data_IF_345786648674
#
_entry.id   IF_345786648674
#
_cell.length_a   1.000
_cell.length_b   1.000
_cell.length_c   1.000
_cell.angle_alpha   90.00
_cell.angle_beta   90.00
_cell.angle_gamma   90.00
#
_symmetry.space_group_name_H-M   'P 1'
#
loop_
_entity.id
_entity.type
_entity.pdbx_description
1 polymer ?
#
# COMPACT_ATOMS: atom_id res chain seq x y z
N UNK A 1 -6.92 -16.90 5.40
CA UNK A 1 -6.95 -18.10 5.44
C UNK A 1 -5.49 -17.89 7.07
N UNK A 2 -6.06 -18.98 7.95
CA UNK A 2 -5.16 -18.73 8.95
C UNK A 2 -3.53 -19.17 8.67
N UNK A 3 -2.50 -18.77 9.21
CA UNK A 3 -0.87 -19.37 8.81
C UNK A 3 -1.12 -21.31 9.01
N UNK A 4 -1.61 -21.72 10.17
CA UNK A 4 -1.34 -23.12 9.93
C UNK A 4 -2.16 -24.37 8.94
N UNK A 5 -3.72 -23.53 8.66
CA UNK A 5 -4.15 -23.82 7.16
C UNK A 5 -3.45 -23.42 5.95
N UNK A 6 -2.96 -22.14 6.34
CA UNK A 6 -2.12 -21.60 5.01
C UNK A 6 -0.81 -22.66 5.12
N UNK A 7 -0.03 -23.10 5.79
CA UNK A 7 1.26 -23.82 5.47
C UNK A 7 0.95 -25.22 5.21
N UNK A 8 -0.54 -26.02 5.20
CA UNK A 8 -0.75 -27.00 5.17
C UNK A 8 -1.40 -26.98 3.57
N UNK A 9 -1.82 -26.21 2.95
CA UNK A 9 -2.23 -25.71 1.66
C UNK A 9 -1.20 -25.36 0.40
N UNK A 10 -0.27 -24.90 1.20
CA UNK A 10 1.14 -24.85 0.88
C UNK A 10 1.86 -25.27 0.83
N UNK A 11 1.85 -26.52 1.13
CA UNK A 11 2.52 -28.01 1.76
C UNK A 11 4.14 -27.56 2.15
N UNK A 12 4.20 -26.79 3.24
CA UNK A 12 5.31 -26.17 4.00
C UNK A 12 5.07 -26.40 5.50
N UNK A 13 5.99 -25.96 5.95
CA UNK A 13 6.08 -25.84 7.95
C UNK A 13 5.15 -24.39 7.91
N UNK A 14 4.78 -24.15 9.15
CA UNK A 14 4.35 -23.20 10.19
C UNK A 14 5.11 -21.73 10.06
N UNK A 15 6.49 -22.55 10.68
CA UNK A 15 7.88 -21.69 10.37
C UNK A 15 8.21 -20.97 9.69
N UNK A 16 7.96 -21.83 8.37
CA UNK A 16 8.42 -21.06 6.86
C UNK A 16 7.93 -20.46 6.48
N UNK A 17 5.85 -20.42 6.60
CA UNK A 17 5.08 -19.26 6.23
C UNK A 17 5.12 -17.83 7.62
N UNK A 18 5.73 -18.33 8.61
CA UNK A 18 6.06 -17.09 9.60
C UNK A 18 7.20 -16.39 9.10
N UNK A 19 8.31 -17.13 8.99
CA UNK A 19 9.60 -16.37 8.17
C UNK A 19 8.93 -15.54 6.97
N UNK A 20 8.42 -15.88 6.03
CA UNK A 20 8.05 -15.41 4.61
C UNK A 20 7.51 -14.08 4.93
N UNK A 21 6.42 -14.02 5.95
CA UNK A 21 5.70 -12.90 6.34
C UNK A 21 6.57 -11.76 7.33
N UNK A 22 7.49 -12.39 7.50
CA UNK A 22 8.68 -11.42 8.72
C UNK A 22 9.51 -10.75 7.56
N UNK A 23 9.67 -11.36 6.10
CA UNK A 23 10.30 -11.09 5.04
C UNK A 23 9.19 -10.01 3.79
N UNK A 24 8.16 -9.66 4.84
CA UNK A 24 7.67 -8.96 3.64
C UNK A 24 6.37 -9.19 2.77
N UNK A 25 5.76 -11.22 3.36
CA UNK A 25 5.07 -11.17 2.46
C UNK A 25 3.42 -11.16 3.02
N UNK A 26 2.71 -10.70 1.38
CA UNK A 26 1.66 -10.18 2.00
C UNK A 26 0.61 -10.79 3.07
N UNK A 27 0.37 -10.07 3.83
CA UNK A 27 -0.89 -10.38 4.71
C UNK A 27 -1.83 -9.62 4.67
N UNK A 28 -3.06 -10.10 4.81
CA UNK A 28 -4.64 -9.82 5.09
C UNK A 28 -4.73 -8.84 6.47
N UNK A 29 -3.90 -9.39 7.30
CA UNK A 29 -4.18 -9.25 8.67
C UNK A 29 -2.99 -9.95 9.72
N UNK A 30 -1.99 -8.83 10.02
CA UNK A 30 -1.02 -9.55 10.92
C UNK A 30 -1.43 -10.34 12.08
N UNK A 31 -1.15 -11.17 12.55
CA UNK A 31 -1.16 -11.86 14.01
C UNK A 31 -1.01 -10.84 15.01
N UNK A 32 -1.77 -11.31 16.17
CA UNK A 32 -1.12 -10.67 17.40
C UNK A 32 -0.30 -12.29 18.47
N UNK A 33 0.01 -11.86 19.63
CA UNK A 33 0.45 -12.91 20.52
C UNK A 33 -1.10 -13.65 21.16
N UNK A 34 -0.77 -15.05 21.33
CA UNK A 34 -1.98 -15.98 21.26
C UNK A 34 -2.34 -16.94 20.45
N UNK A 35 -3.21 -18.27 20.92
CA UNK A 35 -3.52 -19.50 20.34
C UNK A 35 -4.04 -19.92 19.29
N UNK A 36 -5.02 -18.29 19.13
CA UNK A 36 -5.79 -18.27 18.10
C UNK A 36 -5.74 -16.89 16.99
N UNK A 37 -4.91 -16.14 17.55
CA UNK A 37 -4.48 -15.00 16.73
C UNK A 37 -3.14 -14.74 15.45
N UNK A 38 -3.52 -15.97 15.30
CA UNK A 38 -2.54 -16.26 14.15
C UNK A 38 -2.50 -15.30 12.59
N UNK A 39 -1.85 -14.99 12.25
CA UNK A 39 -1.69 -13.96 10.71
C UNK A 39 -2.76 -14.48 9.81
N UNK A 40 -3.44 -13.51 9.56
CA UNK A 40 -4.32 -13.89 7.70
C UNK A 40 -3.61 -13.87 6.68
N UNK A 41 -3.65 -14.59 5.98
CA UNK A 41 -2.97 -14.75 4.50
C UNK A 41 -3.87 -15.38 3.54
N UNK A 42 -3.46 -14.60 2.70
CA UNK A 42 -4.21 -15.06 0.94
C UNK A 42 -3.33 -16.25 0.64
N UNK A 43 -3.11 -17.44 -0.12
CA UNK A 43 -2.60 -18.46 -0.61
C UNK A 43 -1.76 -18.18 -1.90
N UNK A 44 -2.82 -17.32 -2.29
CA UNK A 44 -2.35 -16.72 -3.83
C UNK A 44 -1.64 -15.73 -3.73
N UNK A 45 -1.49 -15.29 -3.06
CA UNK A 45 -0.47 -13.53 -3.24
C UNK A 45 0.71 -14.05 -2.55
N UNK A 46 0.64 -14.90 -1.61
CA UNK A 46 1.97 -15.92 -0.70
C UNK A 46 2.57 -16.59 -2.11
N UNK A 47 1.71 -17.29 -2.62
CA UNK A 47 2.48 -18.39 -4.15
C UNK A 47 2.80 -17.32 -5.10
N UNK A 48 2.30 -16.25 -5.40
CA UNK A 48 3.05 -15.21 -6.68
C UNK A 48 4.09 -14.13 -5.88
N UNK A 49 3.93 -14.10 -4.74
CA UNK A 49 5.05 -13.47 -3.82
C UNK A 49 6.55 -14.84 -4.08
N UNK A 50 5.91 -15.92 -3.94
CA UNK A 50 7.34 -16.75 -3.74
C UNK A 50 7.78 -17.04 -5.00
N UNK A 51 7.26 -16.84 -5.97
CA UNK A 51 7.61 -16.91 -7.46
C UNK A 51 8.32 -16.08 -7.75
N UNK A 52 9.06 -14.76 -7.31
CA UNK A 52 9.10 -13.79 -7.55
C UNK A 52 8.32 -12.70 -8.20
N UNK A 53 7.55 -13.07 -8.61
CA UNK A 53 6.15 -12.26 -9.34
C UNK A 53 6.27 -11.18 -7.93
N UNK A 54 6.33 -10.09 -8.68
CA UNK A 54 5.51 -8.42 -7.71
C UNK A 54 4.36 -9.30 -6.70
N UNK A 55 4.06 -9.00 -6.10
CA UNK A 55 2.37 -9.22 -5.69
C UNK A 55 1.68 -7.92 -6.48
N UNK A 56 0.99 -8.67 -7.31
CA UNK A 56 0.07 -7.56 -7.75
C UNK A 56 -0.93 -7.11 -6.70
N UNK A 57 -0.49 -6.32 -6.13
CA UNK A 57 -1.47 -5.48 -5.91
C UNK A 57 -2.94 -4.81 -6.64
N UNK A 58 -4.32 -5.30 -6.43
CA UNK A 58 -4.64 -4.75 -7.42
C UNK A 58 -4.25 -3.21 -7.60
N UNK A 59 -4.45 -2.50 -8.88
CA UNK A 59 -4.59 -1.00 -9.27
C UNK A 59 -5.21 -0.37 -7.95
N UNK A 60 -5.79 -0.38 -7.93
CA UNK A 60 -6.46 0.22 -6.70
C UNK A 60 -6.13 0.14 -5.13
N UNK A 61 -5.28 -1.45 -4.64
CA UNK A 61 -4.95 -0.74 -3.79
C UNK A 61 -3.74 -0.45 -3.89
N UNK A 62 -2.90 -0.68 -4.98
CA UNK A 62 -1.56 0.48 -5.16
C UNK A 62 -1.88 2.01 -5.14
N UNK A 63 -2.66 2.26 -5.59
CA UNK A 63 -3.15 3.96 -5.66
C UNK A 63 -3.81 4.17 -4.00
N UNK A 64 -4.98 3.61 -3.44
CA UNK A 64 -4.64 3.82 -1.88
C UNK A 64 -3.65 4.03 -1.42
N UNK A 65 -2.68 2.91 -1.34
CA UNK A 65 -1.19 2.64 -0.87
C UNK A 65 -0.26 4.34 -1.13
N UNK A 66 -0.45 4.49 -2.65
CA UNK A 66 0.07 5.26 -2.90
C UNK A 66 -0.31 6.90 -2.08
N UNK A 67 -1.27 7.20 -2.16
CA UNK A 67 -2.40 8.17 -1.53
C UNK A 67 -2.22 8.94 -0.39
N UNK A 68 -2.05 7.58 0.34
CA UNK A 68 -1.38 7.32 2.23
C UNK A 68 -0.17 8.23 2.17
N UNK A 69 0.66 7.56 0.98
CA UNK A 69 2.16 8.02 1.28
C UNK A 69 2.28 9.22 1.09
N UNK A 70 1.88 9.81 -0.39
CA UNK A 70 2.09 11.66 -0.34
C UNK A 70 1.21 11.96 0.14
N UNK A 71 0.00 11.75 1.50
CA UNK A 71 -0.37 12.60 2.28
C UNK A 71 0.48 12.60 3.54
N UNK A 72 1.21 11.56 4.07
CA UNK A 72 1.80 11.49 5.13
C UNK A 72 3.35 12.66 4.79
N UNK A 73 3.64 12.04 3.20
CA UNK A 73 5.27 12.83 2.94
C UNK A 73 4.68 14.30 3.13
N UNK A 74 3.41 15.46 3.02
CA UNK A 74 3.62 16.03 3.51
C UNK A 74 2.95 16.81 4.66
N UNK A 75 2.20 15.91 5.66
CA UNK A 75 1.48 16.18 7.15
C UNK A 75 2.64 15.91 8.12
N UNK A 76 3.38 14.72 7.62
CA UNK A 76 4.15 14.40 8.79
C UNK A 76 5.63 14.44 8.52
N UNK A 77 6.41 14.52 7.61
CA UNK A 77 7.25 14.64 7.45
C UNK A 77 7.78 16.18 6.89
N UNK A 78 6.79 16.72 6.56
CA UNK A 78 6.92 18.66 6.24
C UNK A 78 7.75 19.03 5.16
N UNK A 79 7.82 18.20 4.40
CA UNK A 79 8.50 17.38 3.20
C UNK A 79 9.16 18.83 2.42
N UNK A 80 7.83 20.08 2.46
CA UNK A 80 8.37 21.25 1.83
C UNK A 80 9.22 22.47 2.50
N UNK A 81 9.37 21.86 4.10
CA UNK A 81 10.77 22.60 4.79
C UNK A 81 11.85 21.87 4.65
N UNK A 82 11.97 20.88 3.54
CA UNK A 82 13.36 20.21 3.71
C UNK A 82 13.76 20.29 2.34
N UNK A 83 12.63 20.98 1.11
CA UNK A 83 13.12 21.44 -0.26
C UNK A 83 13.12 22.64 0.03
N UNK A 84 12.85 23.38 1.11
CA UNK A 84 12.69 24.87 0.82
C UNK A 84 11.65 25.40 -0.27
N UNK A 85 10.13 24.82 -0.40
CA UNK A 85 9.11 25.34 -1.67
C UNK A 85 7.99 25.75 -0.49
N UNK A 86 7.05 26.29 -1.24
CA UNK A 86 5.79 26.72 0.18
C UNK A 86 4.70 24.91 0.19
N UNK A 87 4.22 25.00 1.14
CA UNK A 87 3.27 23.86 1.36
C UNK A 87 2.47 23.46 0.10
N UNK A 88 2.33 24.72 -0.26
CA UNK A 88 0.97 24.83 -1.57
C UNK A 88 1.85 24.12 -2.23
N UNK A 89 2.85 24.63 -3.05
CA UNK A 89 3.76 23.78 -4.01
C UNK A 89 4.08 22.48 -4.04
N UNK A 90 4.52 22.19 -2.84
CA UNK A 90 4.55 20.85 -2.37
C UNK A 90 3.29 19.85 -2.75
N UNK A 91 1.77 20.33 -2.16
CA UNK A 91 1.06 19.69 -2.25
C UNK A 91 0.39 19.86 -3.80
N UNK A 92 0.67 20.46 -5.01
CA UNK A 92 0.56 20.77 -6.04
C UNK A 92 1.18 19.48 -7.09
N UNK A 93 2.64 19.32 -6.35
CA UNK A 93 3.34 18.29 -6.99
C UNK A 93 3.30 16.88 -6.62
N UNK A 94 2.73 16.69 -5.59
CA UNK A 94 1.96 15.45 -4.79
C UNK A 94 0.79 14.94 -5.90
N UNK A 95 -0.05 15.88 -5.86
CA UNK A 95 -1.28 15.48 -6.45
C UNK A 95 -1.22 15.39 -8.26
N UNK A 96 0.16 16.20 -8.68
CA UNK A 96 0.46 15.58 -10.34
C UNK A 96 1.37 14.18 -10.04
N UNK A 97 1.96 13.76 -9.56
CA UNK A 97 2.84 12.54 -9.25
C UNK A 97 1.47 11.46 -8.87
N UNK A 98 0.20 11.62 -8.13
CA UNK A 98 -0.35 10.87 -8.54
C UNK A 98 -0.98 10.32 -9.50
N UNK A 99 -1.51 11.51 -10.13
CA UNK A 99 -2.59 11.72 -11.29
C UNK A 99 -1.70 10.78 -12.26
N UNK A 100 -0.41 10.82 -12.54
CA UNK A 100 0.88 10.41 -13.33
C UNK A 100 0.62 8.70 -12.83
N UNK A 101 0.41 8.56 -12.08
CA UNK A 101 0.65 6.96 -11.64
C UNK A 101 -0.86 6.55 -11.69
N UNK A 102 -1.13 7.20 -11.63
CA UNK A 102 -3.39 6.50 -12.01
C UNK A 102 -3.24 6.44 -13.34
N UNK A 103 -2.83 7.46 -14.16
CA UNK A 103 -2.65 6.81 -15.68
C UNK A 103 -1.86 6.06 -16.25
N UNK A 104 -1.03 6.09 -15.74
CA UNK A 104 -0.26 5.06 -15.91
C UNK A 104 -0.50 3.31 -15.60
N UNK A 105 -1.43 2.89 -14.26
CA UNK A 105 -2.37 1.94 -14.18
C UNK A 105 -2.78 1.55 -14.93
N UNK A 106 -3.72 2.40 -14.78
CA UNK A 106 -5.29 2.43 -15.19
C UNK A 106 -5.56 2.84 -16.70
N UNK A 107 -4.45 3.40 -17.56
CA UNK A 107 -5.01 3.98 -18.66
C UNK A 107 -6.11 5.20 -18.95
N UNK A 108 -6.38 5.54 -17.93
CA UNK A 108 -7.58 6.66 -17.93
C UNK A 108 -6.96 8.27 -17.18
N UNK A 109 -7.87 9.41 -17.17
CA UNK A 109 -7.57 10.38 -16.69
C UNK A 109 -7.89 10.19 -15.37
N UNK A 110 -7.47 10.32 -13.94
CA UNK A 110 -8.32 11.24 -12.98
C UNK A 110 -9.53 12.06 -13.01
N UNK A 111 -10.47 11.78 -12.86
CA UNK A 111 -11.71 12.18 -12.26
C UNK A 111 -11.13 13.27 -11.31
N UNK A 112 -11.14 14.70 -11.12
CA UNK A 112 -10.81 15.19 -10.23
C UNK A 112 -11.85 15.23 -9.15
N UNK A 113 -13.06 15.22 -9.27
CA UNK A 113 -14.27 15.13 -8.86
C UNK A 113 -14.68 13.87 -7.87
N UNK A 114 -13.77 13.21 -8.36
CA UNK A 114 -13.68 11.55 -7.86
C UNK A 114 -12.44 11.33 -7.15
N UNK A 115 -11.84 12.06 -6.81
CA UNK A 115 -10.43 11.61 -5.95
C UNK A 115 -10.71 10.78 -4.71
N UNK A 116 -9.65 9.98 -4.12
CA UNK A 116 -9.78 9.42 -2.98
C UNK A 116 -9.46 10.81 -1.79
N UNK A 117 -10.19 10.52 -0.59
CA UNK A 117 -9.60 11.47 0.20
C UNK A 117 -8.87 12.05 1.03
N UNK A 118 -7.94 11.04 0.97
CA UNK A 118 -6.36 11.39 1.17
C UNK A 118 -5.98 12.68 -0.10
N UNK A 119 -5.82 12.24 -1.11
CA UNK A 119 -5.93 13.57 -2.23
C UNK A 119 -6.89 14.56 -2.23
N UNK A 120 -7.67 14.25 -1.48
CA UNK A 120 -8.59 15.64 -1.45
C UNK A 120 -8.00 16.35 -0.35
N UNK A 121 -7.70 15.70 0.72
CA UNK A 121 -7.18 16.76 2.17
C UNK A 121 -5.69 17.49 1.56
N UNK A 122 -4.99 16.83 0.42
CA UNK A 122 -3.75 17.15 -0.31
C UNK A 122 -4.26 18.49 -0.98
N UNK A 123 -5.47 18.21 -1.69
CA UNK A 123 -5.94 19.03 -2.54
C UNK A 123 -6.38 20.46 -1.57
N UNK A 124 -6.89 20.50 -0.51
CA UNK A 124 -6.94 21.53 0.29
C UNK A 124 -6.00 22.68 1.04
N UNK A 125 -4.87 21.48 0.81
CA UNK A 125 -3.75 22.86 0.75
C UNK A 125 -3.66 23.27 -0.42
N UNK A 126 -4.43 23.55 -1.17
CA UNK A 126 -4.60 24.27 -2.62
C UNK A 126 -4.76 25.54 -2.94
N UNK A 127 -5.47 25.67 -1.40
CA UNK A 127 -7.16 26.93 -1.97
C UNK A 127 -6.81 27.80 -1.05
#
# INVERSE_FOLDING_TARGET
MRINKAAKALNRSPSTVRRWIQQGAPTVRLGSVGRDNGSLVNIADIQRWRGGGAVTANDDELLARLAIALLDTIRRDEIHISVNISERDAASLLVLVYQRYYRNLTNEQVDIDNLPDEMKHICAFLL
#
